data_IF_235318365747
#
_entry.id   IF_235318365747
#
_cell.length_a   1.000
_cell.length_b   1.000
_cell.length_c   1.000
_cell.angle_alpha   90.00
_cell.angle_beta   90.00
_cell.angle_gamma   90.00
#
_symmetry.space_group_name_H-M   'P 1'
#
loop_
_entity.id
_entity.type
_entity.pdbx_description
1 polymer ?
#
# COMPACT_ATOMS: atom_id res chain seq x y z
N UNK A 1 7.12 -20.03 6.08
CA UNK A 1 6.35 -20.86 5.09
C UNK A 1 6.31 -22.37 4.75
N UNK A 2 7.22 -22.79 5.21
CA UNK A 2 7.52 -24.38 5.39
C UNK A 2 6.72 -24.99 3.46
N UNK A 3 7.69 -23.77 2.42
CA UNK A 3 8.62 -24.53 1.19
C UNK A 3 9.74 -24.65 1.17
N UNK A 4 9.94 -26.07 0.80
CA UNK A 4 11.09 -26.77 0.70
C UNK A 4 12.13 -26.17 -0.58
N UNK A 5 12.78 -25.36 -0.66
CA UNK A 5 13.71 -25.46 -1.72
C UNK A 5 14.64 -26.38 -2.36
N UNK A 6 14.20 -26.88 -3.50
CA UNK A 6 15.06 -28.05 -4.56
C UNK A 6 15.96 -27.28 -5.21
N UNK A 7 17.24 -27.42 -5.45
CA UNK A 7 17.60 -26.93 -6.06
C UNK A 7 18.08 -27.13 -7.80
N UNK A 8 17.15 -26.61 -8.66
CA UNK A 8 16.67 -26.67 -9.69
C UNK A 8 15.55 -27.89 -10.01
N UNK A 9 14.46 -28.36 -8.95
CA UNK A 9 13.51 -28.41 -9.21
C UNK A 9 12.31 -27.49 -9.00
N UNK A 10 11.26 -27.95 -9.78
CA UNK A 10 10.01 -27.40 -9.78
C UNK A 10 9.92 -27.13 -8.16
N UNK A 11 9.29 -25.87 -7.71
CA UNK A 11 8.93 -25.38 -6.77
C UNK A 11 7.16 -26.40 -6.27
N UNK A 12 7.73 -27.62 -5.81
CA UNK A 12 6.28 -28.53 -4.96
C UNK A 12 5.67 -27.73 -3.24
N UNK A 13 4.52 -27.56 -3.50
CA UNK A 13 3.59 -27.13 -2.71
C UNK A 13 1.96 -27.60 -2.54
N UNK A 14 2.44 -28.88 -1.51
CA UNK A 14 1.04 -29.00 -1.14
C UNK A 14 -0.43 -27.73 -1.24
N UNK A 15 -1.40 -28.29 -1.96
CA UNK A 15 -2.56 -27.34 -2.16
C UNK A 15 -3.10 -26.51 -1.15
N UNK A 16 -3.46 -27.24 0.03
CA UNK A 16 -3.78 -26.95 1.54
C UNK A 16 -2.71 -25.97 1.98
N UNK A 17 -1.85 -25.94 2.06
CA UNK A 17 -0.43 -25.35 1.76
C UNK A 17 -0.49 -23.88 1.59
N UNK A 18 -0.76 -24.22 0.11
CA UNK A 18 -0.86 -23.38 -0.33
C UNK A 18 -1.53 -22.08 -0.03
N UNK A 19 -3.22 -22.63 0.06
CA UNK A 19 -4.48 -21.81 0.44
C UNK A 19 -4.32 -20.92 1.42
N UNK A 20 -3.62 -22.29 2.72
CA UNK A 20 -3.11 -21.42 3.97
C UNK A 20 -2.69 -19.99 4.05
N UNK A 21 -1.42 -20.60 3.29
CA UNK A 21 -0.28 -19.70 3.45
C UNK A 21 -0.67 -18.02 2.74
N UNK A 22 -1.18 -18.18 1.56
CA UNK A 22 -1.70 -17.21 0.99
C UNK A 22 -2.69 -16.29 1.63
N UNK A 23 -3.45 -17.28 2.19
CA UNK A 23 -5.20 -16.77 3.01
C UNK A 23 -4.47 -15.53 4.72
N UNK A 24 -3.00 -16.02 5.09
CA UNK A 24 -2.43 -15.26 5.97
C UNK A 24 -1.47 -14.32 5.61
N UNK A 25 -1.13 -14.12 4.38
CA UNK A 25 -0.54 -13.06 3.29
C UNK A 25 -1.87 -12.30 3.45
N UNK A 26 -2.75 -12.07 2.69
CA UNK A 26 -3.91 -11.52 2.25
C UNK A 26 -4.35 -11.41 3.58
N UNK A 27 -4.32 -11.81 4.47
CA UNK A 27 -5.30 -11.55 5.71
C UNK A 27 -4.27 -10.50 6.68
N UNK A 28 -2.96 -10.78 6.80
CA UNK A 28 -2.31 -9.38 7.24
C UNK A 28 -1.72 -8.46 6.42
N UNK A 29 -2.12 -8.37 5.00
CA UNK A 29 -2.07 -7.52 3.99
C UNK A 29 -3.15 -6.45 4.19
N UNK A 30 -4.35 -7.48 4.76
CA UNK A 30 -5.69 -6.28 4.89
C UNK A 30 -5.39 -5.18 6.36
N UNK A 31 -4.70 -5.67 7.25
CA UNK A 31 -4.52 -5.29 8.32
C UNK A 31 -4.03 -3.88 7.89
N UNK A 32 -3.08 -4.20 6.75
CA UNK A 32 -2.33 -3.15 6.41
C UNK A 32 -3.09 -1.41 5.25
N UNK A 33 -4.40 -2.22 5.16
CA UNK A 33 -5.02 -2.24 4.00
C UNK A 33 -5.10 -2.31 2.54
N UNK A 34 -4.60 -3.37 2.13
CA UNK A 34 -4.20 -3.87 0.66
C UNK A 34 -5.57 -5.29 0.65
N UNK A 35 -6.34 -4.85 -0.15
CA UNK A 35 -7.36 -6.13 -0.50
C UNK A 35 -8.32 -5.99 -0.02
N UNK A 36 -8.60 -4.88 0.90
CA UNK A 36 -9.95 -4.85 1.31
C UNK A 36 -10.35 -3.49 1.11
N UNK A 37 -11.70 -3.73 1.88
CA UNK A 37 -12.29 -1.76 1.49
C UNK A 37 -11.56 -1.25 2.39
N UNK A 38 -11.16 0.09 1.51
CA UNK A 38 -10.67 1.45 2.63
C UNK A 38 -11.79 2.23 3.82
N UNK A 39 -12.69 2.13 3.77
CA UNK A 39 -13.95 2.42 4.06
C UNK A 39 -14.28 3.87 3.77
N UNK A 40 -13.30 4.34 2.67
CA UNK A 40 -13.70 5.46 1.89
C UNK A 40 -15.21 6.00 2.11
N UNK A 41 -15.61 6.96 1.88
CA UNK A 41 -17.21 7.80 2.10
C UNK A 41 -17.52 8.23 0.93
N UNK A 42 -17.70 7.11 -0.16
CA UNK A 42 -17.83 7.13 -1.81
C UNK A 42 -18.84 5.90 -1.85
N UNK A 43 -19.38 5.56 -2.59
CA UNK A 43 -20.41 4.37 -3.30
C UNK A 43 -19.82 3.55 -4.09
N UNK A 44 -19.61 2.13 -3.87
CA UNK A 44 -19.07 0.94 -4.57
C UNK A 44 -17.90 1.03 -4.83
N UNK A 45 -17.19 1.11 -3.38
CA UNK A 45 -15.46 0.95 -3.08
C UNK A 45 -15.16 -0.30 -3.41
N UNK A 46 -14.23 -0.51 -4.62
CA UNK A 46 -13.54 -1.89 -4.63
C UNK A 46 -12.58 -2.57 -3.86
N UNK A 47 -12.47 -3.84 -3.68
CA UNK A 47 -11.48 -4.17 -2.99
C UNK A 47 -10.21 -5.13 -3.78
N UNK A 48 -10.33 -4.45 -4.80
CA UNK A 48 -8.94 -5.17 -5.89
C UNK A 48 -9.30 -6.09 -6.39
N UNK A 49 -8.62 -6.85 -6.75
CA UNK A 49 -8.34 -7.79 -7.74
C UNK A 49 -7.80 -9.16 -7.05
N UNK A 50 -8.12 -10.08 -6.70
CA UNK A 50 -7.29 -11.48 -6.16
C UNK A 50 -6.78 -12.55 -6.83
N UNK A 51 -5.67 -12.59 -6.85
CA UNK A 51 -5.78 -13.74 -8.08
C UNK A 51 -6.06 -15.13 -7.21
N UNK A 52 -6.73 -15.82 -8.53
CA UNK A 52 -7.35 -17.40 -8.40
C UNK A 52 -6.12 -18.64 -8.60
N UNK A 53 -5.31 -18.26 -9.18
CA UNK A 53 -4.51 -19.02 -9.89
C UNK A 53 -3.84 -19.97 -9.12
N UNK A 54 -3.79 -21.12 -8.62
CA UNK A 54 -2.49 -21.89 -7.42
C UNK A 54 -1.25 -22.30 -7.63
N UNK A 55 -1.13 -22.09 -8.27
CA UNK A 55 0.48 -22.42 -8.90
C UNK A 55 1.71 -21.94 -7.47
N UNK A 56 2.19 -22.84 -7.77
CA UNK A 56 3.41 -22.55 -5.75
C UNK A 56 3.96 -21.19 -6.61
N UNK A 57 4.19 -21.07 -7.58
CA UNK A 57 4.87 -19.68 -7.91
C UNK A 57 4.23 -18.42 -7.03
N UNK A 58 3.50 -18.41 -6.96
CA UNK A 58 2.19 -17.17 -6.71
C UNK A 58 2.69 -16.76 -5.14
N UNK A 59 3.16 -17.63 -4.49
CA UNK A 59 3.60 -17.12 -2.97
C UNK A 59 4.42 -16.54 -2.94
N UNK A 60 5.75 -17.00 -4.05
CA UNK A 60 6.54 -15.89 -4.59
C UNK A 60 6.20 -14.50 -4.52
N UNK A 61 5.90 -14.30 -5.81
CA UNK A 61 4.96 -13.35 -5.91
C UNK A 61 4.05 -12.59 -5.11
N UNK A 62 3.66 -12.95 -4.55
CA UNK A 62 2.85 -12.44 -3.24
C UNK A 62 3.98 -11.69 -2.71
N UNK A 63 4.73 -12.37 -2.27
CA UNK A 63 6.09 -11.48 -1.46
C UNK A 63 6.89 -10.43 -2.03
N UNK A 64 6.92 -10.55 -3.32
CA UNK A 64 7.03 -9.57 -4.26
C UNK A 64 5.75 -8.01 -4.27
N UNK A 65 4.85 -8.58 -3.89
CA UNK A 65 3.70 -7.48 -3.88
C UNK A 65 2.50 -7.64 -6.08
N UNK A 66 2.77 -8.84 -6.25
CA UNK A 66 2.80 -8.95 -7.60
C UNK A 66 1.68 -10.09 -6.68
N UNK A 67 0.86 -10.59 -8.21
CA UNK A 67 -0.22 -11.57 -7.91
C UNK A 67 -1.67 -11.05 -7.69
N UNK A 68 -1.71 -9.99 -6.62
CA UNK A 68 -3.02 -9.65 -6.01
C UNK A 68 -2.79 -8.06 -6.80
N UNK A 69 -3.86 -7.04 -7.22
CA UNK A 69 -3.90 -5.50 -7.64
C UNK A 69 -4.74 -5.02 -6.87
N UNK A 70 -4.02 -3.56 -6.36
CA UNK A 70 -5.01 -2.84 -5.71
C UNK A 70 -5.18 -1.47 -6.01
N UNK A 71 -6.86 -1.22 -5.81
CA UNK A 71 -6.87 -0.04 -6.18
C UNK A 71 -5.94 1.45 -5.68
N UNK A 72 -5.80 2.38 -6.26
CA UNK A 72 -4.78 3.51 -5.60
C UNK A 72 -5.09 3.82 -4.59
N UNK A 73 -6.59 4.11 -4.20
CA UNK A 73 -6.94 4.68 -2.69
C UNK A 73 -6.30 3.29 -1.89
N UNK A 74 -6.57 2.03 -1.51
CA UNK A 74 -5.70 1.09 -0.92
C UNK A 74 -4.11 1.38 -0.74
N UNK A 75 -3.47 1.43 -2.00
CA UNK A 75 -2.01 1.54 -1.97
C UNK A 75 -1.96 3.39 -1.36
N UNK A 76 -2.76 4.18 -1.26
CA UNK A 76 -2.29 5.72 -0.51
C UNK A 76 -2.65 5.04 1.39
N UNK A 77 -3.78 4.48 1.42
CA UNK A 77 -4.27 3.98 2.68
C UNK A 77 -3.02 2.98 3.07
N UNK A 78 -2.50 2.15 2.63
CA UNK A 78 -1.35 1.45 2.81
C UNK A 78 -0.15 2.37 3.60
N UNK A 79 -0.09 3.37 2.34
CA UNK A 79 1.15 4.20 2.55
C UNK A 79 1.18 5.49 3.56
N UNK A 80 -0.38 5.46 4.28
CA UNK A 80 -0.67 6.04 5.54
C UNK A 80 -0.26 5.18 6.72
N UNK A 81 -0.52 4.10 6.31
CA UNK A 81 -0.50 3.12 7.58
C UNK A 81 0.98 2.65 7.86
N UNK A 82 1.76 2.51 7.12
CA UNK A 82 3.79 2.83 6.78
C UNK A 82 3.73 3.46 7.77
N UNK A 83 3.51 4.94 7.09
CA UNK A 83 3.87 6.84 7.63
C UNK A 83 3.24 6.85 9.00
N UNK A 84 2.27 6.05 9.40
CA UNK A 84 1.65 5.95 10.73
C UNK A 84 2.31 4.77 11.78
N UNK A 85 3.52 4.50 11.09
CA UNK A 85 3.97 3.21 11.64
C UNK A 85 3.01 1.83 12.04
N UNK A 86 2.24 1.97 11.55
CA UNK A 86 1.54 0.71 12.11
C UNK A 86 -0.02 1.01 12.13
N UNK A 87 -0.37 2.21 12.17
CA UNK A 87 -1.92 3.30 13.02
C UNK A 87 -2.80 2.97 11.41
N UNK A 88 -3.37 2.12 10.91
CA UNK A 88 -4.61 1.98 9.57
C UNK A 88 -5.48 3.15 10.15
N UNK A 89 -5.36 4.28 9.27
CA UNK A 89 -6.53 5.50 9.50
C UNK A 89 -7.71 4.99 8.27
N UNK A 90 -8.74 5.39 8.64
CA UNK A 90 -9.23 5.57 7.63
C UNK A 90 -9.89 6.89 6.49
N UNK A 91 -9.61 6.39 5.33
CA UNK A 91 -9.54 7.43 4.52
C UNK A 91 -11.32 8.39 4.11
N UNK A 92 -10.82 9.58 3.90
CA UNK A 92 -12.72 10.33 3.84
C UNK A 92 -12.54 11.29 2.71
N UNK A 93 -13.10 11.66 2.21
CA UNK A 93 -13.67 13.18 1.71
C UNK A 93 -14.23 14.15 2.56
N UNK A 94 -15.25 13.42 3.30
CA UNK A 94 -16.30 14.89 3.67
C UNK A 94 -15.55 14.86 5.31
N UNK A 95 -15.03 16.36 5.40
CA UNK A 95 -14.55 16.90 6.58
C UNK A 95 -15.56 17.47 7.60
N UNK A 96 -16.63 18.03 6.62
CA UNK A 96 -17.32 18.82 7.67
C UNK A 96 -18.63 19.37 6.66
N UNK A 97 -20.28 19.18 7.33
CA UNK A 97 -20.43 19.62 6.58
C UNK A 97 -21.56 20.94 7.97
N UNK A 98 -22.35 21.36 7.33
CA UNK A 98 -22.88 22.49 8.04
C UNK A 98 -24.62 23.30 7.49
N UNK A 99 -24.95 23.45 8.52
CA UNK A 99 -26.64 24.18 7.94
C UNK A 99 -26.51 25.97 8.56
N UNK A 100 -26.73 26.50 7.22
CA UNK A 100 -26.76 27.86 7.89
C UNK A 100 -28.37 28.30 7.82
N UNK A 101 -28.67 28.95 9.13
CA UNK A 101 -29.81 29.53 9.34
C UNK A 101 -29.85 31.17 8.33
N UNK A 102 -31.62 31.54 8.68
CA UNK A 102 -31.97 32.71 7.55
C UNK A 102 -30.93 34.26 7.83
N UNK A 103 -29.89 33.82 8.69
CA UNK A 103 -29.76 35.43 9.55
C UNK A 103 -28.07 34.76 9.20
N UNK A 104 -27.19 34.05 8.63
CA UNK A 104 -25.97 33.91 8.14
C UNK A 104 -25.01 33.14 8.84
N UNK A 105 -25.79 32.49 10.24
CA UNK A 105 -24.90 31.29 11.02
C UNK A 105 -24.46 30.30 10.50
N UNK A 106 -23.46 29.85 11.28
CA UNK A 106 -23.41 28.16 10.91
C UNK A 106 -23.60 27.30 11.60
N UNK A 107 -24.10 26.13 11.58
CA UNK A 107 -23.63 25.13 12.43
C UNK A 107 -23.52 23.93 11.92
N UNK A 108 -22.41 23.55 12.39
CA UNK A 108 -22.14 22.08 11.90
C UNK A 108 -22.67 20.57 12.06
N UNK A 109 -23.31 20.14 10.82
CA UNK A 109 -24.03 18.80 11.09
C UNK A 109 -23.53 17.74 11.20
N UNK A 110 -22.22 17.73 10.80
CA UNK A 110 -21.65 16.98 10.62
C UNK A 110 -19.51 16.81 10.92
N UNK A 111 -19.54 16.35 11.31
CA UNK A 111 -17.77 16.80 11.52
C UNK A 111 -16.96 14.85 11.08
N UNK A 112 -16.29 15.10 10.48
CA UNK A 112 -15.49 13.58 10.38
C UNK A 112 -14.36 13.65 11.67
N UNK A 113 -14.15 12.34 12.07
CA UNK A 113 -13.59 12.49 13.40
C UNK A 113 -12.81 11.21 13.01
N UNK A 114 -11.29 11.27 13.05
CA UNK A 114 -10.04 10.39 13.13
C UNK A 114 -10.75 8.73 13.59
N UNK A 115 -10.51 8.06 12.48
CA UNK A 115 -11.22 6.54 12.76
C UNK A 115 -10.10 5.44 12.65
N UNK A 116 -9.20 4.97 13.41
CA UNK A 116 -8.10 3.87 13.28
C UNK A 116 -8.66 2.85 13.12
N UNK A 117 -8.80 1.97 12.09
CA UNK A 117 -9.87 0.15 11.81
C UNK A 117 -9.06 -0.76 12.07
N UNK A 118 -7.13 -0.19 12.24
CA UNK A 118 -6.41 -1.44 12.58
C UNK A 118 -4.94 -0.78 13.50
N UNK A 119 -4.58 -1.90 13.94
CA UNK A 119 -3.52 -1.19 14.66
C UNK A 119 -2.61 -2.52 15.03
N UNK A 120 -1.22 -2.05 14.10
CA UNK A 120 -0.19 -3.04 14.41
C UNK A 120 0.96 -2.60 14.46
N UNK A 121 0.99 -1.41 15.18
CA UNK A 121 2.40 -1.04 15.95
C UNK A 121 3.09 -1.63 17.00
N UNK A 122 2.61 -2.61 16.95
CA UNK A 122 3.35 -3.84 18.25
C UNK A 122 4.48 -3.99 17.12
N UNK A 123 4.59 -4.03 15.92
CA UNK A 123 6.04 -4.47 14.86
C UNK A 123 6.56 -3.56 14.00
N UNK A 124 6.90 -2.77 15.65
CA UNK A 124 7.62 -1.20 15.46
C UNK A 124 8.75 -1.42 14.70
N UNK A 125 10.03 -2.25 14.91
CA UNK A 125 11.08 -2.38 14.35
C UNK A 125 11.14 -3.25 12.83
N UNK A 126 9.94 -3.74 12.56
CA UNK A 126 9.77 -3.42 11.17
C UNK A 126 9.08 -2.45 9.84
N UNK A 127 8.45 -1.90 10.92
CA UNK A 127 8.46 -0.37 10.58
C UNK A 127 9.38 0.56 10.45
N UNK A 128 10.21 0.21 11.22
CA UNK A 128 11.73 1.14 11.16
C UNK A 128 12.57 0.50 10.16
N UNK A 129 12.61 -0.80 9.40
CA UNK A 129 13.23 -1.15 8.26
C UNK A 129 12.77 -0.89 7.34
N UNK A 130 11.05 -0.75 7.46
CA UNK A 130 10.68 -0.49 5.77
C UNK A 130 10.73 1.07 5.75
N UNK A 131 10.60 2.09 6.99
CA UNK A 131 10.72 3.45 6.85
C UNK A 131 12.44 3.54 6.18
N UNK A 132 13.51 2.86 6.80
CA UNK A 132 14.93 3.06 6.26
C UNK A 132 14.69 2.71 4.42
N UNK A 133 14.62 1.56 4.43
CA UNK A 133 14.29 1.09 3.15
C UNK A 133 13.88 1.67 2.19
N UNK A 134 12.63 2.65 2.43
CA UNK A 134 11.91 3.27 1.68
C UNK A 134 12.80 4.47 1.92
N UNK A 135 13.56 5.31 2.87
CA UNK A 135 14.56 6.04 2.59
C UNK A 135 15.81 5.98 1.78
N UNK A 136 16.24 4.80 2.14
CA UNK A 136 17.47 4.44 1.09
C UNK A 136 17.36 4.79 -0.86
N UNK A 137 15.74 4.54 -0.97
CA UNK A 137 15.09 4.62 -2.43
C UNK A 137 15.54 5.95 -3.09
N UNK A 138 15.88 6.79 -1.92
CA UNK A 138 16.06 8.34 -2.69
C UNK A 138 17.38 8.70 -1.76
N UNK A 139 17.78 7.94 -1.06
CA UNK A 139 18.98 8.79 -0.40
C UNK A 139 20.41 7.97 -1.40
N UNK A 140 20.43 6.25 -1.59
CA UNK A 140 21.20 6.22 -2.16
C UNK A 140 21.31 6.33 -3.43
N UNK A 141 22.69 6.67 -3.97
CA UNK A 141 23.16 7.11 -5.69
C UNK A 141 22.52 5.82 -6.61
N UNK A 142 22.23 4.39 -5.69
CA UNK A 142 21.79 3.40 -6.44
C UNK A 142 20.05 3.32 -6.40
N UNK A 143 19.77 3.68 -5.51
CA UNK A 143 18.06 4.53 -5.22
C UNK A 143 17.21 4.51 -6.41
N UNK A 144 16.46 3.60 -6.82
CA UNK A 144 15.16 3.73 -8.08
C UNK A 144 14.61 5.27 -8.26
N UNK A 145 14.50 6.10 -6.87
CA UNK A 145 13.79 7.34 -6.88
C UNK A 145 14.83 8.41 -6.89
N UNK A 146 16.24 8.22 -6.54
CA UNK A 146 17.45 8.88 -6.59
C UNK A 146 17.49 9.84 -7.06
N UNK A 147 17.84 10.26 -8.24
CA UNK A 147 17.54 11.03 -9.38
C UNK A 147 16.26 12.49 -9.26
N UNK A 148 14.83 11.55 -8.78
CA UNK A 148 13.29 12.80 -8.96
C UNK A 148 13.57 13.55 -7.38
N UNK A 149 14.10 12.76 -6.08
CA UNK A 149 13.91 13.13 -5.00
C UNK A 149 15.05 13.57 -3.99
N UNK A 150 16.46 13.29 -4.38
CA UNK A 150 17.56 13.44 -3.61
C UNK A 150 17.67 14.70 -2.72
N UNK A 151 17.50 15.68 -3.85
CA UNK A 151 17.84 17.13 -3.64
C UNK A 151 16.71 17.86 -3.22
N UNK A 152 15.58 17.64 -3.13
CA UNK A 152 14.47 18.00 -2.51
C UNK A 152 14.99 18.87 -1.25
N UNK A 153 13.87 19.85 -0.43
CA UNK A 153 14.34 20.08 0.49
C UNK A 153 13.95 19.92 1.64
N UNK A 154 13.34 18.21 1.66
CA UNK A 154 12.28 18.03 2.50
C UNK A 154 12.55 16.23 2.44
N UNK A 155 11.95 15.21 3.20
CA UNK A 155 12.64 14.06 3.41
C UNK A 155 11.17 13.66 2.89
N UNK A 156 11.90 12.43 1.02
CA UNK A 156 11.04 11.53 1.06
C UNK A 156 10.74 10.28 1.14
N UNK A 157 10.27 9.54 1.31
CA UNK A 157 10.07 7.85 2.09
C UNK A 157 9.58 7.52 0.00
N UNK A 158 10.01 6.79 -0.29
CA UNK A 158 8.91 5.79 -1.64
C UNK A 158 9.42 4.33 -1.91
N UNK A 159 8.93 3.96 -2.37
CA UNK A 159 9.29 2.69 -3.00
C UNK A 159 8.16 2.63 -4.54
N UNK A 160 9.48 2.43 -5.75
CA UNK A 160 8.57 1.91 -6.89
C UNK A 160 7.99 1.00 -7.14
N UNK A 161 7.37 0.69 -8.12
CA UNK A 161 6.52 -0.94 -8.20
C UNK A 161 6.84 -0.29 -10.02
N UNK A 162 7.09 -1.88 -10.59
CA UNK A 162 7.06 -2.24 -12.13
C UNK A 162 6.18 -3.67 -12.56
N UNK A 163 4.42 -3.28 -12.72
CA UNK A 163 3.61 -4.30 -12.29
C UNK A 163 3.32 -4.66 -13.99
N UNK A 164 3.76 -6.07 -14.54
CA UNK A 164 3.39 -6.77 -15.67
C UNK A 164 1.96 -6.50 -15.89
N UNK A 165 1.38 -6.46 -17.09
CA UNK A 165 0.17 -6.36 -17.85
C UNK A 165 0.14 -8.12 -18.20
N UNK A 166 -0.14 -8.69 -18.34
CA UNK A 166 -1.26 -9.79 -19.04
C UNK A 166 -2.14 -9.44 -19.72
N UNK A 167 -2.01 -8.86 -21.06
CA UNK A 167 -3.33 -9.28 -22.33
C UNK A 167 -3.59 -10.56 -22.60
N UNK A 168 -2.93 -11.54 -22.29
CA UNK A 168 -2.87 -12.98 -23.47
C UNK A 168 -2.46 -12.45 -25.02
N UNK A 169 -1.87 -11.58 -25.09
CA UNK A 169 -0.96 -11.31 -26.36
C UNK A 169 0.46 -10.82 -25.74
N UNK A 170 1.02 -12.01 -26.34
CA UNK A 170 2.69 -12.24 -25.08
C UNK A 170 3.37 -10.90 -25.91
N UNK A 171 3.19 -10.03 -26.54
CA UNK A 171 3.72 -8.61 -27.19
C UNK A 171 3.86 -7.28 -26.87
N UNK A 172 2.91 -7.56 -25.40
CA UNK A 172 2.10 -6.35 -25.25
C UNK A 172 3.16 -5.62 -23.86
N UNK A 173 4.16 -4.59 -24.57
CA UNK A 173 5.19 -4.35 -23.23
C UNK A 173 4.78 -2.85 -22.57
N UNK A 174 3.83 -2.76 -21.92
CA UNK A 174 3.49 -1.64 -21.38
C UNK A 174 3.42 -1.85 -19.76
N UNK A 175 4.25 -2.54 -19.18
CA UNK A 175 3.89 -2.67 -17.49
C UNK A 175 3.16 -1.29 -16.79
N UNK A 176 2.40 -1.41 -15.65
CA UNK A 176 2.00 -0.29 -14.71
C UNK A 176 2.93 0.20 -13.97
N UNK A 177 3.67 1.51 -14.22
CA UNK A 177 4.35 1.98 -12.97
C UNK A 177 3.70 2.37 -12.05
N UNK A 178 4.64 2.15 -11.06
CA UNK A 178 3.54 2.52 -9.94
C UNK A 178 4.98 3.54 -9.03
N UNK A 179 4.24 4.59 -7.88
CA UNK A 179 4.89 4.77 -7.18
C UNK A 179 3.97 5.49 -5.82
N UNK A 180 4.94 4.74 -4.68
CA UNK A 180 3.87 4.85 -3.11
C UNK A 180 4.96 5.64 -2.13
N UNK A 181 4.75 6.66 -1.51
CA UNK A 181 5.63 7.48 -0.59
C UNK A 181 4.99 8.20 0.26
N UNK A 182 5.70 9.10 0.80
CA UNK A 182 4.76 9.85 2.02
C UNK A 182 6.07 10.75 2.21
N UNK A 183 5.64 11.69 2.18
CA UNK A 183 6.82 13.64 2.33
C UNK A 183 6.96 14.09 3.82
N UNK A 184 7.66 14.17 4.48
CA UNK A 184 8.21 15.07 6.02
C UNK A 184 9.20 15.78 6.09
N UNK A 185 8.72 16.97 6.37
CA UNK A 185 9.70 18.24 6.63
C UNK A 185 11.04 17.68 6.68
N UNK A 186 11.51 17.36 7.70
CA UNK A 186 12.89 16.57 7.91
C UNK A 186 12.97 15.12 8.28
N UNK A 187 13.49 14.32 8.21
CA UNK A 187 13.52 12.88 8.33
C UNK A 187 13.07 12.90 10.49
N UNK A 188 13.16 13.72 11.14
CA UNK A 188 12.57 13.67 12.15
C UNK A 188 11.55 14.10 12.73
N UNK A 189 11.04 14.83 11.43
CA UNK A 189 9.47 14.81 11.59
C UNK A 189 8.34 14.18 11.33
N UNK A 190 7.15 14.76 11.93
CA UNK A 190 5.96 13.48 11.29
C UNK A 190 5.48 13.62 9.78
N UNK A 191 5.03 12.55 9.17
CA UNK A 191 4.53 12.72 7.86
C UNK A 191 3.42 13.44 7.46
N UNK A 192 3.63 13.84 6.50
CA UNK A 192 2.56 15.49 6.16
C UNK A 192 1.60 14.77 5.16
N UNK A 193 2.48 14.17 4.31
CA UNK A 193 1.39 13.50 2.96
C UNK A 193 1.67 12.19 2.76
N UNK A 194 0.91 11.66 2.11
CA UNK A 194 1.01 10.19 1.82
C UNK A 194 0.48 10.13 0.12
N UNK A 195 1.17 9.60 -0.54
CA UNK A 195 0.89 9.25 -2.07
C UNK A 195 1.09 8.01 -2.56
N UNK A 196 0.35 7.86 -4.04
CA UNK A 196 0.34 6.86 -4.48
C UNK A 196 -0.37 6.98 -5.84
N UNK A 197 0.87 6.64 -6.93
CA UNK A 197 0.74 6.91 -8.39
C UNK A 197 1.14 5.96 -9.02
N UNK A 198 0.14 6.01 -10.44
CA UNK A 198 0.12 5.24 -11.06
C UNK A 198 0.16 5.09 -12.89
N UNK A 199 0.83 5.01 -13.28
CA UNK A 199 0.77 5.12 -15.14
C UNK A 199 0.90 3.80 -15.34
N UNK A 200 -0.16 4.04 -17.03
CA UNK A 200 -0.69 2.53 -17.29
C UNK A 200 0.26 2.85 -19.00
#
# INVERSE_FOLDING_TARGET
AGVEYVPHGALNVDLNRFVKTLSTIRRDFGELGLGVKTGLDVPNESDGYKGRDTAPGHLLDACIGQYDTYTPIQLAQYTCTLANMGKKVQPHFLIESFKSDGEGNRYTTYKFKTNIQDDVSSQADAFKQIKAGMRACVTRTDGTSHTYWSEKPYAVYCKTGTAEKYDGNSNVDHPNHLQIGYISATEDSKPLVAFASIAF
#
